data_IF_673846907654
#
_entry.id   IF_673846907654
#
_cell.length_a   1.000
_cell.length_b   1.000
_cell.length_c   1.000
_cell.angle_alpha   90.00
_cell.angle_beta   90.00
_cell.angle_gamma   90.00
#
_symmetry.space_group_name_H-M   'P 1'
#
loop_
_entity.id
_entity.type
_entity.pdbx_description
1 polymer ?
#
# COMPACT_ATOMS: atom_id res chain seq x y z
N UNK A 1 11.06 -9.84 -22.23
CA UNK A 1 10.16 -9.16 -21.00
C UNK A 1 10.77 -9.43 -19.77
N UNK A 2 11.68 -9.05 -19.02
CA UNK A 2 12.21 -8.92 -17.93
C UNK A 2 11.40 -8.37 -16.83
N UNK A 3 10.61 -9.78 -16.03
CA UNK A 3 10.01 -9.52 -14.43
C UNK A 3 11.61 -9.01 -13.35
N UNK A 4 11.37 -8.04 -12.99
CA UNK A 4 11.92 -7.58 -11.99
C UNK A 4 11.60 -8.28 -10.85
N UNK A 5 11.55 -9.06 -10.17
CA UNK A 5 10.88 -9.63 -8.98
C UNK A 5 12.23 -8.47 -7.64
N UNK A 6 11.19 -7.99 -7.06
CA UNK A 6 11.90 -7.58 -5.84
C UNK A 6 12.08 -8.49 -4.92
N UNK A 7 13.54 -8.66 -4.89
CA UNK A 7 14.04 -9.51 -3.88
C UNK A 7 14.56 -8.46 -2.57
N UNK A 8 13.47 -8.81 -1.69
CA UNK A 8 13.21 -8.20 -0.50
C UNK A 8 12.51 -6.74 -0.67
N UNK A 9 11.09 -7.54 -0.30
CA UNK A 9 10.07 -5.54 -0.14
C UNK A 9 10.63 -5.11 1.26
N UNK A 10 10.52 -3.89 0.63
CA UNK A 10 10.66 -2.61 1.88
C UNK A 10 9.89 -3.40 3.07
N UNK A 11 10.06 -3.61 4.24
CA UNK A 11 9.01 -3.85 5.21
C UNK A 11 7.95 -3.29 5.27
N UNK A 12 8.07 -1.38 5.50
CA UNK A 12 7.14 0.22 5.02
C UNK A 12 7.96 0.74 3.85
N UNK A 13 6.69 0.41 2.70
CA UNK A 13 6.35 1.38 2.09
C UNK A 13 5.42 2.75 1.88
N UNK A 14 5.89 4.10 1.25
CA UNK A 14 5.68 4.82 0.94
C UNK A 14 3.84 4.94 0.88
N UNK A 15 3.77 6.39 0.69
CA UNK A 15 2.06 6.78 -0.09
C UNK A 15 2.40 6.46 -1.29
N UNK A 16 3.12 6.63 -2.06
CA UNK A 16 3.50 6.80 -3.18
C UNK A 16 3.47 5.20 -4.03
N UNK A 17 4.56 4.03 -3.29
CA UNK A 17 4.55 3.31 -2.95
C UNK A 17 3.24 2.68 -2.92
N UNK A 18 2.53 2.57 -2.11
CA UNK A 18 1.48 2.22 -1.65
C UNK A 18 0.25 1.99 -2.95
N UNK A 19 0.41 3.37 -3.43
CA UNK A 19 -0.36 3.82 -4.66
C UNK A 19 0.04 3.03 -5.86
N UNK A 20 1.27 2.75 -6.23
CA UNK A 20 1.80 1.75 -7.42
C UNK A 20 0.74 0.25 -6.77
N UNK A 21 1.27 -0.21 -5.57
CA UNK A 21 0.81 -1.43 -5.41
C UNK A 21 -1.02 -1.27 -5.58
N UNK A 22 -1.30 -0.06 -4.96
CA UNK A 22 -2.83 -0.42 -5.49
C UNK A 22 -3.33 -0.40 -6.39
N UNK A 23 -2.24 -0.12 -7.47
CA UNK A 23 -2.82 1.00 -9.03
C UNK A 23 -4.18 1.78 -8.92
N UNK A 24 -3.54 2.88 -7.63
CA UNK A 24 -4.31 4.18 -7.10
C UNK A 24 -3.73 5.18 -7.82
N UNK A 25 -4.30 6.41 -6.97
CA UNK A 25 -3.71 7.76 -6.94
C UNK A 25 -2.98 7.55 -5.52
N UNK A 26 -1.98 8.35 -5.16
CA UNK A 26 -1.86 8.45 -3.56
C UNK A 26 -2.55 9.66 -3.00
N UNK A 27 -3.25 10.25 -3.57
CA UNK A 27 -4.80 10.81 -3.36
C UNK A 27 -5.44 9.93 -2.47
N UNK A 28 -5.88 8.97 -3.11
CA UNK A 28 -6.85 7.68 -3.06
C UNK A 28 -6.27 7.64 -1.52
N UNK A 29 -5.11 7.03 -1.32
CA UNK A 29 -4.61 6.05 -0.40
C UNK A 29 -4.74 7.25 0.90
N UNK A 30 -4.54 8.57 0.52
CA UNK A 30 -4.43 9.25 1.83
C UNK A 30 -5.87 9.72 1.81
N UNK A 31 -7.42 9.20 1.22
CA UNK A 31 -8.66 9.38 1.77
C UNK A 31 -9.13 8.02 2.44
N UNK A 32 -8.11 7.00 1.80
CA UNK A 32 -7.99 5.46 2.48
C UNK A 32 -7.98 6.01 4.19
N UNK A 33 -6.44 6.37 4.45
CA UNK A 33 -6.33 6.17 5.35
C UNK A 33 -7.20 7.14 6.10
N UNK A 34 -7.68 8.35 5.93
CA UNK A 34 -8.81 9.50 6.10
C UNK A 34 -9.92 8.65 7.07
N UNK A 35 -10.20 7.64 6.34
CA UNK A 35 -11.21 6.31 6.66
C UNK A 35 -10.80 5.46 7.56
N UNK A 36 -9.93 5.27 7.64
CA UNK A 36 -9.27 4.21 8.66
C UNK A 36 -9.60 2.95 7.68
N UNK A 37 -9.46 2.87 6.56
CA UNK A 37 -9.48 1.78 5.75
C UNK A 37 -8.43 1.10 5.59
N UNK A 38 -7.30 1.68 5.57
CA UNK A 38 -5.21 2.11 5.38
C UNK A 38 -5.08 2.20 6.65
N UNK A 39 -4.25 1.63 7.37
CA UNK A 39 -3.36 1.89 8.68
C UNK A 39 -2.21 1.60 8.45
N UNK A 40 -1.79 3.09 8.83
CA UNK A 40 -0.44 3.27 8.39
C UNK A 40 0.90 3.16 9.83
N UNK A 41 1.65 2.26 9.47
CA UNK A 41 2.77 2.36 10.51
C UNK A 41 3.61 3.88 10.88
N UNK A 42 3.94 3.97 12.11
CA UNK A 42 4.55 5.36 12.19
C UNK A 42 5.97 4.45 12.36
N UNK A 43 6.82 5.07 11.69
CA UNK A 43 8.22 5.05 11.64
C UNK A 43 9.42 5.79 12.05
N UNK A 44 8.77 7.23 12.52
CA UNK A 44 9.32 8.27 12.98
C UNK A 44 10.08 9.03 11.62
N UNK A 45 10.05 8.59 10.63
CA UNK A 45 10.32 9.14 9.02
C UNK A 45 9.00 9.37 8.26
N UNK A 46 7.72 9.36 8.74
CA UNK A 46 6.63 9.77 7.90
C UNK A 46 5.94 7.85 8.28
N UNK A 47 4.76 7.86 7.78
CA UNK A 47 3.60 7.03 7.27
C UNK A 47 3.80 6.08 6.48
N UNK A 48 3.59 5.32 6.79
CA UNK A 48 4.66 4.23 5.99
C UNK A 48 3.11 2.90 5.99
N UNK A 49 2.98 1.92 5.06
CA UNK A 49 2.32 0.64 4.51
C UNK A 49 3.25 -0.68 4.43
N UNK A 50 2.74 -1.66 5.24
CA UNK A 50 3.28 -2.94 5.12
C UNK A 50 2.44 -3.52 3.94
N UNK A 51 3.00 -4.44 3.01
CA UNK A 51 2.83 -5.64 2.08
C UNK A 51 1.37 -5.88 2.71
N UNK A 52 1.70 -6.52 3.96
CA UNK A 52 0.13 -7.25 4.88
C UNK A 52 -0.91 -6.84 4.54
N UNK A 53 -0.67 -4.99 5.13
CA UNK A 53 -2.15 -4.97 5.61
C UNK A 53 -2.26 -4.05 3.88
N UNK A 54 -1.28 -3.88 2.72
CA UNK A 54 -2.01 -3.84 1.50
C UNK A 54 -2.85 -5.17 0.71
N UNK A 55 -2.32 -6.04 1.51
CA UNK A 55 -2.60 -7.79 1.22
C UNK A 55 -4.20 -7.57 1.80
N UNK A 56 -4.16 -7.05 2.93
CA UNK A 56 -5.62 -7.61 3.44
C UNK A 56 -6.77 -6.44 3.07
N UNK A 57 -5.86 -5.37 2.66
CA UNK A 57 -7.04 -4.46 2.13
C UNK A 57 -7.72 -4.51 0.67
N UNK A 58 -6.80 -5.69 0.06
CA UNK A 58 -7.19 -6.26 -1.03
C UNK A 58 -8.08 -7.36 -1.24
N UNK A 59 -7.93 -8.24 -0.21
CA UNK A 59 -8.25 -9.25 0.16
C UNK A 59 -9.97 -8.75 0.71
N UNK A 60 -10.00 -8.02 1.17
CA UNK A 60 -11.33 -7.47 1.83
C UNK A 60 -12.22 -6.78 0.76
N UNK A 61 -11.33 -6.36 0.03
CA UNK A 61 -11.98 -6.16 -1.29
C UNK A 61 -11.48 -6.38 -2.77
N UNK A 62 -12.32 -7.37 -2.81
CA UNK A 62 -11.68 -8.39 -4.43
C UNK A 62 -11.97 -7.49 -5.79
N UNK A 63 -12.68 -6.51 -5.89
CA UNK A 63 -13.29 -5.73 -6.51
C UNK A 63 -12.10 -4.29 -6.89
N UNK A 64 -11.27 -4.78 -6.39
CA UNK A 64 -10.17 -3.72 -6.40
C UNK A 64 -8.78 -4.37 -7.00
N UNK A 65 -8.57 -6.13 -6.62
CA UNK A 65 -7.68 -6.75 -7.32
C UNK A 65 -7.31 -7.06 -8.55
N UNK A 66 -7.77 -5.95 -9.19
CA UNK A 66 -8.20 -6.08 -10.97
C UNK A 66 -6.86 -6.81 -11.83
#
# INVERSE_FOLDING_TARGET
MSVTRIDGWPGAMTVQTAALYLDCSSRTVEGLQEKGDLIPIDTGFGKRFTKAELDRFLDARPEWSR
#
